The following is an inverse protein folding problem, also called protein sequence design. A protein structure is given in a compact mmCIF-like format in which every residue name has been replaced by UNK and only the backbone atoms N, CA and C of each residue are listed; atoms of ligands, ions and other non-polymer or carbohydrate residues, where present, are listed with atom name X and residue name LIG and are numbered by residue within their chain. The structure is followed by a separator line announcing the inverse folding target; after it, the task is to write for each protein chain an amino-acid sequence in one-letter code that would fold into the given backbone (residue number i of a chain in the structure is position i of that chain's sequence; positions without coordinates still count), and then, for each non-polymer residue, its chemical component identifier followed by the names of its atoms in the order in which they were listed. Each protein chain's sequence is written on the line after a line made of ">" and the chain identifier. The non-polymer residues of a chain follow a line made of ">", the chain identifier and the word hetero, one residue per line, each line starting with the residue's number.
data_IF_155667801045
#
_entry.id   IF_155667801045
#
_cell.length_a   1.000
_cell.length_b   1.000
_cell.length_c   1.000
_cell.angle_alpha   90.00
_cell.angle_beta   90.00
_cell.angle_gamma   90.00
#
_symmetry.space_group_name_H-M   'P 1'
#
loop_
_entity.id
_entity.type
_entity.pdbx_description
1 polymer ?
#
# COMPACT_ATOMS: atom_id res chain seq x y z
N UNK A 1 -76.76 34.35 -13.02
CA UNK A 1 -75.41 33.47 -12.07
C UNK A 1 -75.05 32.72 -13.40
N UNK A 2 -73.53 33.08 -13.71
CA UNK A 2 -73.03 32.85 -14.79
C UNK A 2 -71.86 31.17 -14.07
N UNK A 3 -71.86 30.55 -14.75
CA UNK A 3 -71.31 29.19 -14.34
C UNK A 3 -69.92 28.92 -14.25
N UNK A 4 -68.91 28.93 -13.32
CA UNK A 4 -67.76 28.41 -13.02
C UNK A 4 -67.08 27.57 -14.01
N UNK A 5 -66.25 27.49 -14.94
CA UNK A 5 -65.89 26.83 -15.62
C UNK A 5 -64.98 26.10 -14.86
N UNK A 6 -65.20 24.51 -14.94
CA UNK A 6 -63.59 23.76 -14.11
C UNK A 6 -62.75 23.72 -14.03
N UNK A 7 -61.90 23.37 -13.07
CA UNK A 7 -60.43 23.77 -12.71
C UNK A 7 -59.57 22.95 -13.90
N UNK A 8 -58.68 23.32 -14.53
CA UNK A 8 -57.69 22.47 -15.42
C UNK A 8 -57.04 22.07 -14.84
N UNK A 9 -56.71 20.45 -15.35
CA UNK A 9 -56.08 19.29 -14.77
C UNK A 9 -54.34 20.16 -14.54
N UNK A 10 -53.78 19.38 -13.74
CA UNK A 10 -52.88 20.17 -13.47
C UNK A 10 -51.94 18.82 -13.82
N UNK A 11 -50.45 19.50 -15.07
CA UNK A 11 -49.73 18.06 -15.27
C UNK A 11 -49.38 17.37 -14.36
N UNK A 12 -49.10 15.78 -14.41
CA UNK A 12 -48.18 14.96 -14.09
C UNK A 12 -46.95 15.28 -14.20
N UNK A 13 -45.95 15.18 -13.15
CA UNK A 13 -44.67 15.41 -13.55
C UNK A 13 -44.07 14.05 -14.28
N UNK A 14 -43.36 14.38 -15.26
CA UNK A 14 -43.06 13.14 -15.94
C UNK A 14 -41.64 12.80 -15.33
N UNK A 15 -41.27 11.09 -15.28
CA UNK A 15 -40.76 10.63 -14.65
C UNK A 15 -38.91 10.82 -14.62
N UNK A 16 -38.50 11.67 -14.04
CA UNK A 16 -36.85 11.88 -13.88
C UNK A 16 -36.04 10.30 -14.63
N UNK A 17 -35.43 10.39 -15.30
CA UNK A 17 -35.12 9.09 -15.81
C UNK A 17 -34.12 8.88 -14.46
N UNK A 18 -33.65 7.33 -13.85
CA UNK A 18 -32.83 6.96 -13.16
C UNK A 18 -31.57 6.53 -13.96
N UNK A 19 -30.11 7.18 -13.12
CA UNK A 19 -29.58 7.36 -14.16
C UNK A 19 -28.27 5.83 -13.86
N UNK A 20 -28.12 5.35 -15.08
CA UNK A 20 -27.91 4.31 -15.15
C UNK A 20 -26.45 4.14 -14.53
N UNK A 21 -26.32 2.54 -13.91
CA UNK A 21 -24.98 2.60 -13.05
C UNK A 21 -23.92 2.75 -14.16
N UNK A 22 -22.94 3.33 -13.48
CA UNK A 22 -21.67 3.71 -14.11
C UNK A 22 -21.11 1.67 -14.22
N UNK A 23 -20.63 1.28 -15.33
CA UNK A 23 -19.71 0.35 -14.54
C UNK A 23 -18.77 -0.18 -13.54
N UNK A 24 -18.64 -0.44 -12.26
CA UNK A 24 -17.72 -0.30 -11.92
C UNK A 24 -16.29 -0.94 -12.28
N UNK A 25 -15.11 -0.76 -12.32
CA UNK A 25 -14.08 -0.91 -12.89
C UNK A 25 -13.61 -2.12 -12.01
N UNK A 26 -13.78 -3.08 -12.51
CA UNK A 26 -12.97 -4.98 -12.64
C UNK A 26 -11.61 -4.55 -11.85
N UNK A 27 -11.05 -4.94 -11.16
CA UNK A 27 -9.92 -5.36 -10.78
C UNK A 27 -9.10 -6.24 -11.73
N UNK A 28 -7.89 -6.18 -12.13
CA UNK A 28 -7.07 -6.85 -12.40
C UNK A 28 -7.25 -7.74 -12.05
N UNK A 29 -6.54 -9.35 -12.28
CA UNK A 29 -6.87 -10.31 -11.98
C UNK A 29 -5.39 -10.81 -10.77
N UNK A 30 -5.39 -11.62 -10.06
CA UNK A 30 -3.91 -11.27 -9.02
C UNK A 30 -2.97 -12.16 -9.97
N UNK A 31 -1.83 -11.52 -9.85
CA UNK A 31 -0.40 -12.44 -10.63
C UNK A 31 -0.01 -13.19 -9.66
N UNK A 32 0.11 -14.41 -9.77
CA UNK A 32 0.86 -15.24 -9.18
C UNK A 32 2.62 -14.92 -8.48
N UNK A 33 2.66 -14.60 -7.03
CA UNK A 33 3.74 -14.46 -6.61
C UNK A 33 5.00 -15.36 -7.07
N UNK A 34 5.95 -14.76 -7.46
CA UNK A 34 7.78 -15.43 -7.82
C UNK A 34 7.85 -16.41 -6.91
N UNK A 35 7.97 -17.90 -7.58
CA UNK A 35 7.71 -19.11 -6.34
C UNK A 35 9.07 -18.69 -5.22
N UNK A 36 10.44 -17.77 -5.79
CA UNK A 36 11.46 -17.42 -4.68
C UNK A 36 11.09 -16.66 -3.81
N UNK A 37 9.97 -15.91 -3.49
CA UNK A 37 9.10 -14.83 -2.80
C UNK A 37 8.16 -15.33 -1.79
N UNK A 38 9.14 -16.30 -0.88
CA UNK A 38 7.66 -16.72 0.32
C UNK A 38 7.97 -16.69 1.33
N UNK A 39 9.37 -15.70 2.05
CA UNK A 39 9.27 -15.28 3.01
C UNK A 39 10.55 -13.86 2.86
N UNK A 40 9.80 -12.80 3.60
CA UNK A 40 10.52 -11.31 3.17
C UNK A 40 10.41 -10.68 4.57
N UNK A 41 10.92 -11.06 5.43
CA UNK A 41 11.11 -10.62 6.86
C UNK A 41 11.33 -8.80 6.71
N UNK A 42 10.51 -7.85 7.22
CA UNK A 42 10.51 -6.67 7.54
C UNK A 42 12.20 -6.52 8.37
N UNK A 43 12.51 -5.18 7.57
CA UNK A 43 14.27 -4.35 8.40
C UNK A 43 13.73 -3.15 8.68
N UNK A 44 13.82 -2.63 9.46
CA UNK A 44 13.62 -1.13 9.90
C UNK A 44 14.84 -0.43 9.66
N UNK A 45 15.23 -0.25 7.98
CA UNK A 45 16.29 0.71 7.69
C UNK A 45 16.64 1.92 8.30
N UNK A 46 15.68 2.43 8.62
CA UNK A 46 15.78 3.74 9.93
C UNK A 46 16.60 3.62 10.91
N UNK A 47 16.70 2.41 11.26
CA UNK A 47 17.26 2.05 12.80
C UNK A 47 18.86 2.95 12.49
N UNK A 48 19.66 2.87 13.71
CA UNK A 48 20.80 3.40 13.91
C UNK A 48 21.33 2.26 14.54
N UNK A 49 22.57 1.40 14.52
CA UNK A 49 22.95 0.92 12.65
C UNK A 49 22.16 0.80 12.21
N UNK A 50 22.13 1.04 10.08
CA UNK A 50 21.48 0.56 9.62
C UNK A 50 21.67 -1.41 9.62
N UNK A 51 20.51 -2.00 9.98
CA UNK A 51 20.83 -3.40 9.19
C UNK A 51 21.13 -4.04 8.50
N UNK A 52 22.10 -4.92 8.67
CA UNK A 52 23.08 -5.29 7.30
C UNK A 52 22.21 -6.91 7.05
N UNK A 53 22.04 -6.41 5.86
CA UNK A 53 20.80 -6.99 5.00
C UNK A 53 22.11 -8.15 4.83
N UNK A 54 22.81 -8.19 4.23
CA UNK A 54 23.88 -9.26 3.92
C UNK A 54 24.52 -10.10 5.14
N UNK A 55 24.46 -9.97 6.18
CA UNK A 55 24.92 -10.42 7.49
C UNK A 55 23.69 -11.33 8.03
N UNK A 56 22.46 -10.59 7.51
CA UNK A 56 21.11 -11.47 8.05
C UNK A 56 20.64 -12.04 7.10
N UNK A 57 21.21 -12.23 5.76
CA UNK A 57 21.18 -13.55 4.91
C UNK A 57 22.01 -14.70 4.57
N UNK A 58 23.27 -14.25 5.51
CA UNK A 58 24.20 -15.09 5.79
C UNK A 58 24.08 -16.03 6.94
N UNK A 59 23.54 -15.48 8.04
CA UNK A 59 23.31 -16.19 9.57
C UNK A 59 21.73 -16.65 9.28
N UNK A 60 20.75 -16.58 8.17
CA UNK A 60 19.39 -17.18 8.63
C UNK A 60 19.04 -17.95 6.76
N UNK A 61 20.26 -17.81 5.81
CA UNK A 61 19.57 -18.03 4.36
C UNK A 61 18.49 -17.43 3.77
N UNK A 62 17.95 -16.44 4.71
CA UNK A 62 16.53 -15.98 3.93
C UNK A 62 17.50 -14.60 2.68
N UNK A 63 17.15 -14.70 1.17
CA UNK A 63 17.45 -13.53 0.56
C UNK A 63 16.12 -12.93 0.09
N UNK A 64 14.73 -11.92 0.25
CA UNK A 64 14.41 -11.66 0.54
C UNK A 64 13.62 -10.88 1.76
N UNK A 65 13.69 -9.44 1.58
CA UNK A 65 13.41 -9.14 2.68
C UNK A 65 12.39 -7.73 2.67
N UNK A 66 11.72 -6.97 3.45
CA UNK A 66 11.18 -5.77 2.74
C UNK A 66 11.50 -4.80 3.79
N UNK A 67 12.19 -3.77 3.38
CA UNK A 67 12.93 -2.73 3.82
C UNK A 67 12.30 -1.32 4.33
N UNK A 68 11.84 -0.93 5.54
CA UNK A 68 11.07 -0.18 5.80
C UNK A 68 11.92 1.08 6.59
N UNK A 69 10.92 1.84 6.64
CA UNK A 69 9.67 2.53 5.82
C UNK A 69 9.75 3.88 5.21
N UNK A 70 9.60 4.00 4.32
CA UNK A 70 9.29 5.35 3.51
C UNK A 70 8.34 5.98 4.26
N UNK A 71 8.15 7.04 4.68
CA UNK A 71 6.93 8.26 5.26
C UNK A 71 7.72 9.54 4.54
N UNK A 72 6.47 10.15 4.24
CA UNK A 72 6.79 11.58 4.09
C UNK A 72 7.36 12.26 4.79
N UNK A 73 8.54 13.07 4.64
CA UNK A 73 9.25 13.95 5.70
C UNK A 73 8.13 15.77 5.57
N UNK A 74 6.77 15.91 5.34
CA UNK A 74 5.88 16.86 5.19
C UNK A 74 5.29 16.92 4.22
N UNK A 75 5.37 16.91 2.86
CA UNK A 75 5.19 16.93 1.94
C UNK A 75 5.11 15.89 0.92
N UNK A 76 4.70 16.10 -0.34
CA UNK A 76 4.49 14.80 -1.42
C UNK A 76 6.14 14.22 -1.77
N UNK A 77 6.69 14.12 -1.26
CA UNK A 77 7.78 13.80 -1.38
C UNK A 77 8.25 12.05 -0.48
N UNK A 78 9.26 11.63 -0.74
CA UNK A 78 9.81 9.77 0.18
C UNK A 78 10.88 9.99 0.38
N UNK A 79 11.04 9.76 1.84
CA UNK A 79 12.17 9.83 2.49
C UNK A 79 11.97 8.76 3.69
N UNK A 80 13.07 8.20 3.71
CA UNK A 80 13.74 6.70 5.12
C UNK A 80 13.19 7.14 6.09
N UNK A 81 11.86 6.88 6.77
CA UNK A 81 11.78 7.63 8.18
C UNK A 81 11.16 9.10 7.95
N UNK A 82 10.46 9.53 7.47
CA UNK A 82 10.77 10.81 7.09
C UNK A 82 11.52 11.85 6.84
N UNK A 83 13.23 11.38 7.36
CA UNK A 83 13.86 12.43 7.55
C UNK A 83 14.89 12.02 6.54
N UNK A 84 15.20 10.78 6.12
CA UNK A 84 16.86 10.43 5.05
C UNK A 84 15.74 10.53 3.97
N UNK A 85 16.04 12.09 2.59
CA UNK A 85 15.53 11.85 2.14
C UNK A 85 16.00 11.19 0.29
N UNK A 86 15.27 10.99 0.05
CA UNK A 86 15.75 9.73 -1.58
C UNK A 86 15.97 11.14 -2.60
N UNK A 87 16.14 12.07 -2.92
CA UNK A 87 16.69 13.02 -3.71
C UNK A 87 18.01 12.35 -4.13
N UNK A 88 18.53 12.21 -5.79
CA UNK A 88 19.97 11.85 -6.45
C UNK A 88 20.95 12.65 -5.45
N UNK A 89 20.69 13.67 -5.11
CA UNK A 89 21.35 14.32 -4.29
C UNK A 89 22.05 14.09 -2.83
N UNK A 90 21.07 13.23 -2.06
CA UNK A 90 20.96 13.20 -0.86
C UNK A 90 22.29 12.07 -0.69
N UNK A 91 23.13 12.26 0.44
CA UNK A 91 24.30 11.80 0.59
C UNK A 91 24.17 12.18 1.86
N UNK A 92 25.43 11.17 2.87
CA UNK A 92 25.58 10.85 4.21
C UNK A 92 25.95 9.74 4.60
N UNK A 93 26.12 9.52 6.04
CA UNK A 93 26.58 7.87 6.38
C UNK A 93 25.31 7.05 6.76
N UNK A 94 24.12 7.52 6.61
CA UNK A 94 23.27 6.88 6.99
C UNK A 94 22.41 6.76 5.76
N UNK A 95 22.03 7.58 4.72
CA UNK A 95 21.48 7.08 3.51
C UNK A 95 22.26 6.12 2.43
N UNK A 96 23.56 6.42 2.87
CA UNK A 96 24.61 5.80 2.26
C UNK A 96 24.71 4.13 2.72
N UNK A 97 24.39 4.27 4.00
CA UNK A 97 24.19 2.77 4.88
C UNK A 97 22.99 2.02 4.24
N UNK A 98 21.62 2.84 3.71
CA UNK A 98 20.60 2.24 3.28
C UNK A 98 20.77 1.55 2.16
N UNK A 99 21.24 2.70 1.47
CA UNK A 99 21.28 2.30 -0.30
C UNK A 99 22.64 1.29 -0.23
N UNK A 100 23.37 1.22 0.41
CA UNK A 100 24.69 0.15 0.21
C UNK A 100 24.37 -1.27 0.68
N UNK A 101 23.48 -1.53 1.78
CA UNK A 101 22.74 -3.09 2.28
C UNK A 101 21.59 -3.53 1.40
N UNK A 102 20.91 -2.44 0.79
CA UNK A 102 20.42 -2.54 -0.40
C UNK A 102 20.79 -3.11 -1.73
N UNK A 103 21.69 -2.55 -2.21
CA UNK A 103 22.11 -2.93 -2.94
C UNK A 103 23.20 -3.58 -3.34
N UNK A 104 24.16 -4.22 -2.13
CA UNK A 104 25.15 -5.31 -1.84
C UNK A 104 23.76 -6.82 -1.54
N UNK A 105 22.66 -7.02 -1.40
CA UNK A 105 21.60 -7.79 -1.43
C UNK A 105 21.39 -8.03 -2.42
N UNK A 106 20.84 -7.48 -3.40
CA UNK A 106 20.27 -7.28 -4.54
C UNK A 106 21.69 -7.84 -5.48
N UNK A 107 22.83 -7.30 -5.40
CA UNK A 107 24.20 -7.89 -6.24
C UNK A 107 24.35 -9.44 -5.98
N UNK A 108 24.39 -9.77 -4.61
CA UNK A 108 23.96 -11.58 -4.35
C UNK A 108 22.98 -11.85 -4.44
N UNK A 109 22.12 -11.38 -5.73
CA UNK A 109 20.68 -12.00 -6.06
C UNK A 109 19.59 -12.18 -5.08
N UNK A 110 19.77 -11.68 -4.40
CA UNK A 110 18.57 -11.31 -3.11
C UNK A 110 17.61 -10.32 -3.57
N UNK A 111 16.76 -10.51 -3.00
CA UNK A 111 15.36 -9.24 -3.27
C UNK A 111 15.38 -8.23 -2.17
N UNK A 112 14.35 -7.09 -2.66
CA UNK A 112 14.10 -5.93 -1.49
C UNK A 112 12.78 -5.55 -2.08
N UNK A 113 11.69 -6.28 -1.74
CA UNK A 113 10.30 -4.53 -1.31
C UNK A 113 10.47 -3.72 -0.45
N UNK A 114 10.25 -2.27 -1.04
CA UNK A 114 10.09 -1.34 -0.16
C UNK A 114 8.91 -1.21 -0.26
N UNK A 115 8.63 -0.60 1.64
CA UNK A 115 7.47 -1.02 2.43
C UNK A 115 6.85 1.06 2.33
N UNK A 116 6.11 1.31 2.51
CA UNK A 116 5.63 2.90 2.73
C UNK A 116 4.63 3.01 3.83
N UNK A 117 4.89 3.53 4.72
CA UNK A 117 3.85 3.47 5.85
C UNK A 117 4.66 3.39 7.03
N UNK A 118 3.86 2.37 8.15
CA UNK A 118 4.31 2.13 9.49
C UNK A 118 3.71 2.85 10.39
N UNK A 119 3.67 2.08 11.60
CA UNK A 119 3.28 3.19 12.50
C UNK A 119 3.73 3.91 12.92
N UNK A 120 4.47 4.94 12.43
CA UNK A 120 5.21 6.33 13.16
C UNK A 120 5.23 7.00 11.21
N UNK A 121 5.09 8.35 11.27
CA UNK A 121 5.17 9.21 10.70
C UNK A 121 4.43 9.13 9.66
N UNK A 122 3.90 9.56 8.59
CA UNK A 122 3.18 10.39 7.86
C UNK A 122 2.89 9.47 6.23
N UNK A 123 2.13 8.86 5.88
CA UNK A 123 2.37 7.95 4.22
C UNK A 123 2.23 9.20 3.29
N UNK A 124 2.86 8.75 2.40
CA UNK A 124 3.50 9.59 1.40
C UNK A 124 2.02 10.36 0.72
N UNK A 125 0.90 9.12 0.98
CA UNK A 125 -0.01 9.25 0.07
C UNK A 125 -1.44 10.70 1.00
N UNK A 126 -0.87 10.96 2.11
CA UNK A 126 -1.79 12.13 2.57
C UNK A 126 -1.20 13.20 2.48
N UNK A 127 -0.57 13.40 2.23
CA UNK A 127 1.05 14.48 1.28
C UNK A 127 1.03 14.76 0.16
N UNK A 128 0.32 13.90 -1.20
CA UNK A 128 0.14 14.19 -2.25
C UNK A 128 -1.69 14.88 -2.14
N UNK A 129 -1.35 16.09 -3.14
CA UNK A 129 -2.88 16.14 -3.99
C UNK A 129 -3.31 15.70 -5.15
N UNK A 130 -2.50 14.93 -5.40
CA UNK A 130 -3.27 14.14 -7.01
C UNK A 130 -2.45 13.03 -7.24
N UNK A 131 -3.29 11.73 -8.19
CA UNK A 131 -2.90 10.63 -7.98
C UNK A 131 -1.46 10.39 -8.89
N UNK A 132 -1.09 11.48 -9.42
CA UNK A 132 -0.14 11.80 -10.72
C UNK A 132 0.56 11.91 -10.14
N UNK A 133 1.09 12.84 -9.00
CA UNK A 133 2.11 13.54 -7.55
C UNK A 133 2.49 12.39 -7.19
N UNK A 134 1.71 11.79 -6.60
CA UNK A 134 1.76 10.28 -5.66
C UNK A 134 2.40 8.87 -6.61
N UNK A 135 1.87 9.02 -8.17
CA UNK A 135 2.58 8.10 -8.36
C UNK A 135 3.79 8.56 -8.80
N UNK A 136 4.11 9.72 -9.27
CA UNK A 136 5.66 10.36 -9.11
C UNK A 136 6.76 10.17 -7.81
N UNK A 137 6.20 10.20 -7.04
CA UNK A 137 6.80 9.64 -5.57
C UNK A 137 6.68 8.20 -5.15
N UNK A 138 5.93 7.67 -5.51
CA UNK A 138 6.55 6.33 -5.44
C UNK A 138 7.28 5.40 -6.63
N UNK A 139 7.28 6.39 -7.98
CA UNK A 139 7.76 5.64 -9.28
C UNK A 139 9.21 6.21 -8.71
N UNK A 140 9.96 6.80 -7.86
CA UNK A 140 10.88 7.75 -7.78
C UNK A 140 11.64 6.37 -6.63
N UNK A 141 11.19 5.79 -6.04
CA UNK A 141 11.63 4.69 -5.13
C UNK A 141 12.06 3.86 -5.65
N UNK A 142 11.00 3.05 -6.41
CA UNK A 142 10.50 1.77 -7.59
C UNK A 142 11.63 1.79 -8.39
N UNK A 143 12.20 3.34 -9.24
CA UNK A 143 13.34 3.23 -9.73
C UNK A 143 14.09 3.25 -9.38
N UNK A 144 14.88 4.06 -8.15
CA UNK A 144 16.13 3.83 -7.49
C UNK A 144 16.68 2.73 -7.19
N UNK A 145 15.51 1.71 -6.71
CA UNK A 145 16.29 0.61 -5.77
C UNK A 145 15.50 -0.42 -6.80
N UNK A 146 15.24 -0.23 -8.18
CA UNK A 146 15.04 -1.03 -9.20
C UNK A 146 13.99 -2.28 -8.71
N UNK A 147 12.55 -1.66 -8.19
CA UNK A 147 12.04 -2.55 -7.76
C UNK A 147 10.85 -3.55 -8.48
N UNK A 148 10.99 -4.56 -7.97
CA UNK A 148 9.47 -5.00 -9.05
C UNK A 148 8.39 -5.85 -7.56
N UNK A 149 8.83 -5.30 -6.34
CA UNK A 149 7.64 -5.33 -5.96
C UNK A 149 7.50 -4.05 -4.25
N UNK A 150 6.67 -3.82 -4.23
CA UNK A 150 6.33 -2.55 -3.43
C UNK A 150 5.17 -2.86 -1.90
N UNK A 151 5.38 -2.61 -1.55
CA UNK A 151 4.63 -2.46 0.10
C UNK A 151 4.09 -1.81 0.72
N UNK A 152 2.44 -1.29 1.31
CA UNK A 152 2.14 -0.78 1.86
C UNK A 152 1.78 -1.03 3.46
N UNK A 153 2.48 -0.52 4.37
CA UNK A 153 1.66 -0.90 5.71
C UNK A 153 1.02 0.31 5.95
N UNK A 154 -0.27 0.17 6.23
CA UNK A 154 -1.31 1.21 6.59
C UNK A 154 -1.66 0.81 8.00
N UNK A 155 -1.59 1.60 8.37
CA UNK A 155 -2.16 1.20 10.22
C UNK A 155 -2.79 2.83 10.50
N UNK A 156 -3.54 2.31 12.09
CA UNK A 156 -3.91 3.82 12.97
C UNK A 156 -5.15 4.54 11.78
N UNK A 157 -4.66 5.66 12.02
CA UNK A 157 -5.74 6.89 11.25
C UNK A 157 -5.81 6.42 9.52
N UNK A 158 -4.48 6.26 9.04
CA UNK A 158 -4.42 6.13 7.46
C UNK A 158 -5.26 5.45 7.15
N UNK A 159 -6.08 4.32 7.77
CA UNK A 159 -6.55 3.03 7.68
C UNK A 159 -7.98 3.93 6.98
N UNK A 160 -8.42 4.96 7.76
CA UNK A 160 -9.47 5.59 7.93
C UNK A 160 -9.56 7.12 6.76
N UNK A 161 -8.21 7.28 6.34
CA UNK A 161 -8.14 8.32 5.38
C UNK A 161 -8.98 7.92 3.65
N UNK A 162 -9.87 7.56 3.35
CA UNK A 162 -10.45 7.06 2.09
C UNK A 162 -9.96 7.62 1.17
N UNK A 163 -9.74 8.99 1.10
CA UNK A 163 -9.23 10.09 0.36
C UNK A 163 -7.99 9.60 -0.28
N UNK A 164 -7.09 9.29 0.88
CA UNK A 164 -5.86 9.33 0.46
C UNK A 164 -5.11 7.56 0.01
N UNK A 165 -6.20 7.01 1.04
CA UNK A 165 -6.74 5.26 0.20
C UNK A 165 -6.91 4.84 -1.45
N UNK A 166 -7.69 5.71 -1.77
CA UNK A 166 -8.62 5.66 -3.23
C UNK A 166 -7.02 6.62 -4.40
N UNK A 167 -6.75 7.45 -3.90
CA UNK A 167 -5.22 8.36 -4.62
C UNK A 167 -4.19 7.51 -4.11
N UNK A 168 -4.05 6.71 -3.26
CA UNK A 168 -3.19 5.13 -3.80
C UNK A 168 -3.16 4.29 -4.55
N UNK A 169 -4.49 4.05 -4.51
CA UNK A 169 -5.34 2.96 -5.84
C UNK A 169 -5.09 3.18 -7.05
N UNK A 170 -5.06 4.88 -7.24
CA UNK A 170 -4.97 5.77 -8.64
C UNK A 170 -3.50 5.62 -8.80
N UNK A 171 -2.86 5.41 -7.78
CA UNK A 171 -1.16 5.76 -8.59
C UNK A 171 -0.87 3.94 -8.85
N UNK A 172 -0.83 3.11 -7.64
CA UNK A 172 -0.94 2.05 -7.91
C UNK A 172 -1.10 1.60 -9.17
N UNK A 173 -2.43 1.34 -9.69
CA UNK A 173 -2.69 1.50 -11.32
C UNK A 173 -1.40 2.14 -12.42
N UNK A 174 -1.26 3.11 -12.22
CA UNK A 174 -0.92 3.92 -13.31
C UNK A 174 0.89 3.27 -12.94
N UNK A 175 0.95 2.71 -11.85
CA UNK A 175 2.68 2.12 -11.63
C UNK A 175 2.64 1.12 -12.28
N UNK A 176 1.32 -0.46 -12.03
CA UNK A 176 0.87 -1.38 -12.78
C UNK A 176 1.33 -1.35 -14.32
N UNK A 177 0.38 -0.22 -14.94
CA UNK A 177 0.36 0.20 -15.95
C UNK A 177 1.75 0.30 -16.81
N UNK A 178 2.49 1.28 -16.33
CA UNK A 178 3.63 1.44 -16.26
C UNK A 178 4.52 -0.22 -16.39
N UNK A 179 4.44 -0.66 -15.71
CA UNK A 179 5.59 -2.21 -15.21
C UNK A 179 5.09 -2.95 -16.74
N UNK A 180 3.47 -3.18 -17.19
CA UNK A 180 3.01 -3.83 -18.30
C UNK A 180 3.84 -3.36 -19.09
N UNK A 181 3.45 -2.01 -19.56
CA UNK A 181 3.94 -1.83 -20.46
C UNK A 181 5.68 -1.89 -20.86
N UNK A 182 6.24 -1.79 -19.99
CA UNK A 182 7.76 -2.10 -20.18
C UNK A 182 8.01 -3.74 -19.75
N UNK A 183 6.73 -4.42 -19.88
CA UNK A 183 7.00 -6.20 -20.19
C UNK A 183 7.34 -6.70 -18.59
N UNK A 184 6.92 -5.91 -17.54
CA UNK A 184 7.43 -6.26 -16.42
C UNK A 184 6.36 -6.57 -15.37
N UNK A 185 6.26 -7.37 -14.69
CA UNK A 185 5.23 -7.07 -13.07
C UNK A 185 5.48 -5.93 -12.19
N UNK A 186 5.01 -5.10 -11.46
CA UNK A 186 5.14 -4.75 -10.37
C UNK A 186 4.50 -5.59 -9.20
N UNK A 187 3.92 -6.06 -8.28
CA UNK A 187 3.65 -6.99 -7.14
C UNK A 187 3.37 -5.70 -6.06
N UNK A 188 2.19 -5.81 -5.53
CA UNK A 188 1.55 -4.79 -4.64
C UNK A 188 1.27 -5.47 -3.44
N UNK A 189 1.69 -5.45 -1.98
CA UNK A 189 1.42 -6.32 -0.69
C UNK A 189 0.82 -4.85 -0.02
N UNK A 190 0.06 -5.30 0.81
CA UNK A 190 -0.83 -4.52 1.93
C UNK A 190 -0.52 -5.16 2.83
N UNK A 191 0.39 -4.27 3.84
CA UNK A 191 0.47 -5.14 5.51
C UNK A 191 -0.17 -4.44 6.18
N UNK A 192 -1.41 -5.07 6.98
CA UNK A 192 -2.69 -4.75 7.57
C UNK A 192 -2.47 -5.01 8.73
N UNK A 193 -3.22 -4.16 9.93
CA UNK A 193 -3.45 -4.50 11.61
C UNK A 193 -4.97 -5.76 11.18
N UNK A 194 -4.79 -7.05 11.93
CA UNK A 194 -6.05 -7.38 11.72
C UNK A 194 -6.44 -7.78 13.52
N UNK A 195 -7.62 -8.50 13.33
CA UNK A 195 -7.61 -9.62 14.72
C UNK A 195 -7.96 -10.56 14.54
N UNK A 196 -7.93 -11.57 15.55
CA UNK A 196 -8.41 -12.68 15.16
C UNK A 196 -9.79 -13.45 14.56
N UNK A 197 -10.62 -12.73 14.06
CA UNK A 197 -11.63 -12.97 13.39
C UNK A 197 -11.29 -12.34 11.78
N UNK A 198 -10.00 -11.52 11.44
CA UNK A 198 -9.17 -11.04 10.22
C UNK A 198 -9.49 -10.02 9.90
N UNK A 199 -9.60 -9.60 9.01
CA UNK A 199 -9.21 -8.03 8.60
C UNK A 199 -10.55 -7.10 9.37
N UNK A 200 -10.02 -5.99 10.27
CA UNK A 200 -11.10 -4.99 10.80
C UNK A 200 -12.05 -3.88 9.52
N UNK A 201 -13.04 -3.52 10.08
CA UNK A 201 -13.33 -2.70 8.55
C UNK A 201 -12.63 -1.57 8.24
N UNK A 202 -11.89 -1.19 8.84
CA UNK A 202 -10.90 0.10 8.65
C UNK A 202 -9.92 -0.66 7.24
N UNK A 203 -9.09 -1.73 7.42
CA UNK A 203 -8.37 -2.54 6.96
C UNK A 203 -9.48 -3.05 5.59
N UNK A 204 -10.43 -3.39 5.74
CA UNK A 204 -11.24 -3.86 4.66
C UNK A 204 -11.15 -2.28 3.31
N UNK A 205 -11.46 -1.67 4.34
CA UNK A 205 -11.94 -0.25 3.73
C UNK A 205 -10.73 0.02 2.40
N UNK A 206 -9.20 -0.19 3.17
CA UNK A 206 -8.06 0.15 2.72
C UNK A 206 -8.16 -0.46 1.05
N UNK A 207 -8.34 -1.72 1.34
CA UNK A 207 -8.44 -2.61 -0.21
C UNK A 207 -9.85 -2.09 -0.97
N UNK A 208 -10.67 -1.83 -0.59
CA UNK A 208 -12.03 -1.48 -1.57
C UNK A 208 -11.53 -0.18 -2.27
N UNK A 209 -10.99 0.91 -1.56
CA UNK A 209 -10.62 1.91 -1.72
C UNK A 209 -9.39 1.85 -2.63
N UNK A 210 -8.49 0.70 -2.65
CA UNK A 210 -7.26 0.43 -3.60
C UNK A 210 -7.75 -0.28 -5.02
N UNK A 211 -8.61 -1.09 -4.59
CA UNK A 211 -9.42 -1.33 -6.03
C UNK A 211 -10.39 -0.38 -6.65
N UNK A 212 -10.84 0.64 -5.61
CA UNK A 212 -12.03 1.60 -6.27
C UNK A 212 -11.02 2.01 -7.14
N UNK A 213 -9.66 2.95 -6.81
CA UNK A 213 -9.31 3.27 -7.46
C UNK A 213 -8.40 2.97 -8.61
N UNK A 214 -8.62 1.49 -9.13
CA UNK A 214 -8.29 0.49 -10.07
C UNK A 214 -6.91 -0.31 -9.70
N UNK A 215 -6.34 0.45 -8.88
CA UNK A 215 -4.95 -0.66 -8.09
C UNK A 215 -5.40 -2.14 -7.82
N UNK A 216 -4.62 -3.13 -8.59
CA UNK A 216 -4.45 -4.39 -8.20
C UNK A 216 -3.71 -4.80 -6.98
N UNK A 217 -4.12 -5.31 -6.00
CA UNK A 217 -3.39 -5.99 -4.71
C UNK A 217 -3.13 -7.37 -5.08
N UNK A 218 -1.93 -7.87 -4.74
CA UNK A 218 -1.32 -9.32 -5.31
C UNK A 218 -1.41 -9.88 -3.55
N UNK A 219 -1.10 -9.27 -2.83
CA UNK A 219 -0.96 -9.85 -1.36
C UNK A 219 -1.22 -8.98 -0.15
N UNK A 220 -2.04 -9.56 0.40
CA UNK A 220 -2.55 -9.11 1.83
C UNK A 220 -1.59 -9.69 2.98
N UNK A 221 -0.74 -8.90 4.09
CA UNK A 221 -0.13 -9.63 4.67
C UNK A 221 -0.28 -9.00 6.21
N UNK A 222 -0.95 -9.61 6.97
CA UNK A 222 -1.16 -9.63 8.42
C UNK A 222 -0.63 -9.58 9.47
N UNK A 223 -1.00 -8.39 10.53
CA UNK A 223 -0.49 -8.27 11.41
C UNK A 223 -0.67 -8.36 12.83
N UNK A 224 -0.15 -10.20 12.41
CA UNK A 224 -0.80 -11.05 13.64
C UNK A 224 -0.48 -10.87 15.19
N UNK A 225 -0.50 -9.87 15.71
CA UNK A 225 0.10 -9.32 16.54
C UNK A 225 -0.46 -8.47 17.25
N UNK A 226 -0.59 -7.99 18.81
CA UNK A 226 -0.68 -6.78 19.31
C UNK A 226 -2.69 -6.64 19.51
N UNK A 227 -3.27 -7.94 19.73
CA UNK A 227 -4.79 -8.04 19.73
C UNK A 227 -5.27 -7.19 21.43
N UNK A 228 -4.85 -6.47 21.85
CA UNK A 228 -5.57 -5.39 22.97
C UNK A 228 -5.39 -5.69 24.26
N UNK A 229 -4.67 -7.21 24.06
CA UNK A 229 -5.25 -7.93 25.73
C UNK A 229 -4.24 -8.86 26.01
N UNK A 230 -4.09 -9.55 27.29
CA UNK A 230 -3.66 -10.55 27.50
C UNK A 230 -4.44 -11.92 26.55
N UNK A 231 -3.45 -12.51 26.02
CA UNK A 231 -4.10 -13.62 25.28
C UNK A 231 -3.12 -14.56 25.30
N UNK A 232 -3.00 -15.96 25.77
CA UNK A 232 -2.46 -16.89 26.45
C UNK A 232 -2.62 -18.04 25.01
N UNK A 233 -3.42 -17.49 23.70
CA UNK A 233 -3.21 -18.40 22.47
C UNK A 233 -2.80 -17.60 21.92
N UNK A 234 -1.78 -16.64 21.85
CA UNK A 234 -1.83 -15.62 20.74
C UNK A 234 -1.40 -16.82 19.65
N UNK A 235 -0.36 -18.43 19.27
CA UNK A 235 -0.56 -18.61 18.14
C UNK A 235 -1.76 -19.29 17.38
N UNK A 236 -2.64 -19.42 18.26
CA UNK A 236 -3.88 -20.22 17.58
C UNK A 236 -4.45 -18.63 17.13
N UNK A 237 -4.70 -17.32 17.48
CA UNK A 237 -4.77 -16.06 17.29
C UNK A 237 -4.34 -15.63 15.86
N UNK A 238 -3.21 -15.59 15.70
CA UNK A 238 -2.41 -15.57 14.48
C UNK A 238 -2.86 -16.70 13.66
N UNK A 239 -2.62 -17.59 13.44
CA UNK A 239 -3.70 -19.14 13.05
C UNK A 239 -5.08 -18.34 12.64
N UNK A 240 -5.84 -18.09 13.45
CA UNK A 240 -7.37 -17.51 12.95
C UNK A 240 -7.18 -15.91 12.24
N UNK A 241 -6.50 -15.10 12.78
CA UNK A 241 -6.00 -14.07 11.90
C UNK A 241 -6.05 -14.30 10.31
N UNK A 242 -4.70 -15.13 10.48
CA UNK A 242 -4.89 -15.45 8.88
C UNK A 242 -5.77 -16.35 8.26
N UNK A 243 -6.17 -17.17 8.78
CA UNK A 243 -7.39 -18.05 8.55
C UNK A 243 -8.90 -17.06 7.82
N UNK A 244 -8.84 -16.66 8.66
CA UNK A 244 -10.34 -15.29 8.66
C UNK A 244 -9.72 -14.30 7.66
N UNK A 245 -8.65 -13.94 7.04
CA UNK A 245 -8.56 -12.85 6.28
C UNK A 245 -8.24 -13.38 4.94
N UNK A 246 -8.36 -14.68 4.91
CA UNK A 246 -7.90 -15.24 2.83
C UNK A 246 -9.73 -15.69 2.56
#
# INVERSE_FOLDING_TARGET
>A
PTPIPPPTPTPTPTPTPTPTPTPTPTAPAPVPLPANFKVAPYADLSNWPTPDLMAAKAATGITSYTAAFITSPGDCSPAWGGYASLSPSSTGSQIDAMNKTISDLQAAGGQVAVSFGGAAGTEVAAKCSSAASLKAAYKSVIDRYNLTRIDFDIEGAAQSDHASNVRRGQAIAGLQADAAAAGKTLTVTFTLPVLPSGLTADGLGVLQDTVSGGGRVDLVNVMAMDYGGLNNTMGQSAIDAATNTA
#
